data_IF_245648976156
#
_entry.id   IF_245648976156
#
_cell.length_a   1.000
_cell.length_b   1.000
_cell.length_c   1.000
_cell.angle_alpha   90.00
_cell.angle_beta   90.00
_cell.angle_gamma   90.00
#
_symmetry.space_group_name_H-M   'P 1'
#
loop_
_entity.id
_entity.type
_entity.pdbx_description
1 polymer ?
#
# COMPACT_ATOMS: atom_id res chain seq x y z
N UNK A 1 -16.16 -3.97 -11.33
CA UNK A 1 -14.29 -3.16 -10.95
C UNK A 1 -13.44 -4.00 -12.09
N UNK A 2 -12.59 -3.24 -11.99
CA UNK A 2 -11.34 -3.88 -12.78
C UNK A 2 -10.37 -4.42 -11.80
N UNK A 3 -9.83 -5.51 -12.29
CA UNK A 3 -9.03 -6.28 -11.29
C UNK A 3 -7.59 -5.40 -11.57
N UNK A 4 -6.73 -5.29 -10.49
CA UNK A 4 -5.81 -5.06 -10.18
C UNK A 4 -4.24 -5.78 -11.20
N UNK A 5 -3.40 -5.12 -11.35
CA UNK A 5 -2.49 -5.57 -12.36
C UNK A 5 -1.37 -6.37 -11.26
N UNK A 6 -0.87 -7.22 -11.64
CA UNK A 6 -0.18 -7.55 -10.54
C UNK A 6 1.28 -7.09 -10.53
N UNK A 7 1.66 -6.37 -9.65
CA UNK A 7 3.43 -6.36 -9.50
C UNK A 7 4.38 -6.66 -8.76
N UNK A 8 5.64 -6.73 -9.27
CA UNK A 8 6.81 -6.82 -8.46
C UNK A 8 7.08 -6.23 -7.49
N UNK A 9 7.77 -6.43 -6.30
CA UNK A 9 7.62 -5.26 -5.25
C UNK A 9 9.00 -4.66 -5.88
N UNK A 10 9.68 -5.10 -6.66
CA UNK A 10 11.18 -4.50 -7.23
C UNK A 10 10.84 -3.34 -8.35
N UNK A 11 9.45 -3.32 -9.32
CA UNK A 11 9.14 -2.56 -10.20
C UNK A 11 8.35 -1.52 -9.22
N UNK A 12 7.62 -1.25 -8.19
CA UNK A 12 7.03 -0.51 -7.36
C UNK A 12 7.80 1.15 -7.12
N UNK A 13 9.52 0.55 -7.28
CA UNK A 13 10.24 1.31 -7.06
C UNK A 13 10.90 2.33 -8.05
N UNK A 14 10.11 2.43 -9.17
CA UNK A 14 9.70 2.82 -10.49
C UNK A 14 8.81 4.02 -10.75
N UNK A 15 7.74 3.44 -9.36
CA UNK A 15 6.19 4.03 -10.31
C UNK A 15 6.67 5.28 -9.55
N UNK A 16 5.62 6.07 -10.09
CA UNK A 16 5.22 7.68 -9.94
C UNK A 16 3.79 7.86 -9.24
N UNK A 17 3.87 8.36 -8.47
CA UNK A 17 1.94 8.45 -8.03
C UNK A 17 1.35 9.97 -8.71
N UNK A 18 0.38 10.22 -9.30
CA UNK A 18 -0.46 11.58 -8.67
C UNK A 18 -0.52 12.34 -7.78
N UNK A 19 -0.81 12.98 -7.14
CA UNK A 19 -1.37 13.46 -5.79
C UNK A 19 -3.20 13.41 -5.50
N UNK A 20 -3.25 13.33 -4.30
CA UNK A 20 -4.25 13.62 -3.59
C UNK A 20 -4.94 12.16 -3.50
N UNK A 21 -5.80 12.16 -2.45
CA UNK A 21 -6.33 10.79 -2.15
C UNK A 21 -7.15 9.62 -2.82
N UNK A 22 -6.88 8.39 -3.19
CA UNK A 22 -7.97 7.57 -3.73
C UNK A 22 -9.12 7.21 -3.06
N UNK A 23 -9.33 7.21 -1.99
CA UNK A 23 -10.95 7.50 -0.67
C UNK A 23 -11.32 8.81 -0.87
N UNK A 24 -12.59 8.84 -0.38
CA UNK A 24 -13.49 9.55 -0.59
C UNK A 24 -14.36 10.22 0.39
N UNK A 25 -14.13 8.89 1.37
CA UNK A 25 -14.68 9.03 2.53
C UNK A 25 -13.89 9.17 3.86
N UNK A 26 -14.15 9.53 5.25
CA UNK A 26 -13.17 9.63 6.51
C UNK A 26 -13.22 8.19 6.75
N UNK A 27 -14.06 7.24 6.39
CA UNK A 27 -14.53 5.94 7.00
C UNK A 27 -13.57 5.13 6.37
N UNK A 28 -13.40 5.26 5.06
CA UNK A 28 -12.44 4.71 4.34
C UNK A 28 -10.93 4.84 4.17
N UNK A 29 -10.72 6.11 4.46
CA UNK A 29 -9.71 6.72 4.79
C UNK A 29 -8.61 5.95 6.04
N UNK A 30 -9.99 5.60 7.33
CA UNK A 30 -9.86 5.16 8.77
C UNK A 30 -9.44 3.87 8.80
N UNK A 31 -10.06 2.91 7.71
CA UNK A 31 -10.22 1.44 7.06
C UNK A 31 -8.60 1.23 6.74
N UNK A 32 -8.29 1.92 6.04
CA UNK A 32 -7.12 1.89 5.54
C UNK A 32 -5.77 2.25 6.13
N UNK A 33 -5.81 3.20 6.95
CA UNK A 33 -5.23 3.49 8.33
C UNK A 33 -5.28 2.42 9.13
N UNK A 34 -6.29 1.70 10.03
CA UNK A 34 -6.54 0.66 10.34
C UNK A 34 -5.74 -0.65 9.88
N UNK A 35 -5.63 -0.70 8.47
CA UNK A 35 -5.28 -1.80 8.08
C UNK A 35 -3.60 -1.83 7.56
N UNK A 36 -3.32 -0.71 7.34
CA UNK A 36 -1.80 -0.31 7.20
C UNK A 36 -0.87 -1.25 8.74
N UNK A 37 -1.61 0.02 9.53
CA UNK A 37 -1.19 -0.18 11.15
C UNK A 37 -1.18 -1.34 11.58
N UNK A 38 -2.03 -2.51 11.14
CA UNK A 38 -2.16 -4.21 11.52
C UNK A 38 -1.06 -5.06 10.65
N UNK A 39 -0.66 -4.31 9.14
CA UNK A 39 0.17 -5.10 8.40
C UNK A 39 1.43 -4.72 8.91
N UNK A 40 1.99 -3.42 9.07
CA UNK A 40 2.92 -3.71 9.49
C UNK A 40 3.21 -3.83 10.77
N UNK A 41 2.66 -4.05 11.52
CA UNK A 41 2.82 -4.76 13.01
C UNK A 41 2.93 -6.55 12.54
N UNK A 42 1.85 -6.91 12.01
CA UNK A 42 2.37 -8.38 11.54
C UNK A 42 3.80 -8.77 10.76
N UNK A 43 4.07 -7.64 9.63
CA UNK A 43 4.79 -7.72 9.29
C UNK A 43 6.46 -7.10 9.79
N UNK A 44 6.51 -6.64 10.77
CA UNK A 44 7.83 -6.81 11.52
C UNK A 44 7.43 -7.92 12.56
N UNK A 45 6.56 -8.11 12.99
CA UNK A 45 6.66 -9.03 13.92
C UNK A 45 6.34 -11.03 13.59
N UNK A 46 6.09 -11.10 12.36
CA UNK A 46 5.96 -12.59 11.81
C UNK A 46 6.44 -12.52 10.04
N UNK A 47 6.97 -11.26 9.89
CA UNK A 47 7.93 -11.29 8.26
C UNK A 47 6.04 -12.16 7.23
N UNK A 48 4.90 -11.51 7.39
CA UNK A 48 3.81 -11.69 7.12
C UNK A 48 4.09 -10.75 5.72
N UNK A 49 3.13 -11.03 4.82
CA UNK A 49 3.51 -10.84 3.26
C UNK A 49 2.31 -10.38 3.35
N UNK A 50 1.29 -9.35 2.83
CA UNK A 50 -0.08 -9.10 2.33
C UNK A 50 0.04 -8.93 0.97
N UNK A 51 -1.19 -8.90 0.61
CA UNK A 51 -1.91 -7.98 -0.73
C UNK A 51 -2.48 -6.91 -0.36
N UNK A 52 -1.16 -5.94 -1.27
CA UNK A 52 -1.14 -4.41 -0.64
C UNK A 52 -2.44 -3.77 -2.61
N UNK A 53 -3.18 -3.01 -2.22
CA UNK A 53 -3.88 -2.86 -3.84
C UNK A 53 -3.74 -1.36 -3.47
N UNK A 54 -3.15 -0.69 -4.62
CA UNK A 54 -2.83 0.53 -4.69
C UNK A 54 -3.42 1.37 -6.30
N UNK A 55 -3.04 2.82 -6.26
CA UNK A 55 -3.24 3.33 -7.49
C UNK A 55 -2.77 4.31 -7.54
N UNK A 56 -1.88 4.60 -8.74
CA UNK A 56 -1.43 5.83 -9.52
C UNK A 56 -1.71 7.04 -9.82
N UNK A 57 -2.68 6.88 -9.82
CA UNK A 57 -3.34 7.79 -10.58
C UNK A 57 -3.78 7.30 -12.66
N UNK A 58 -2.68 6.60 -12.22
CA UNK A 58 -3.08 5.94 -14.29
C UNK A 58 -3.27 4.81 -13.99
N UNK A 59 -2.84 3.72 -13.31
CA UNK A 59 -3.03 2.63 -13.09
C UNK A 59 -3.24 1.70 -12.21
N UNK A 60 -3.90 0.55 -11.43
CA UNK A 60 -4.32 0.11 -10.37
C UNK A 60 -3.41 -1.58 -10.20
N UNK A 61 -2.72 -1.38 -9.34
CA UNK A 61 -1.97 -2.50 -8.95
C UNK A 61 -1.83 -3.46 -7.73
N UNK A 62 -1.41 -4.75 -7.58
CA UNK A 62 -1.14 -5.18 -6.25
C UNK A 62 0.02 -5.83 -6.29
N UNK A 63 0.94 -5.42 -4.99
CA UNK A 63 1.70 -6.42 -4.84
C UNK A 63 1.93 -7.27 -3.49
N UNK A 64 2.38 -8.32 -3.52
CA UNK A 64 1.98 -9.51 -2.69
C UNK A 64 3.57 -8.68 -1.81
N UNK A 65 3.75 -8.27 -1.00
CA UNK A 65 5.10 -7.91 0.20
C UNK A 65 4.41 -7.80 1.61
N UNK A 66 5.57 -7.33 2.58
CA UNK A 66 5.82 -6.90 3.51
C UNK A 66 5.66 -5.29 3.91
N UNK A 67 4.89 -4.89 4.64
CA UNK A 67 4.95 -3.24 5.32
C UNK A 67 6.37 -3.63 6.39
N UNK A 68 7.46 -2.54 6.09
CA UNK A 68 7.85 -2.56 7.27
C UNK A 68 8.00 -1.64 8.48
N UNK A 69 7.82 -0.41 7.39
CA UNK A 69 7.36 1.10 8.51
C UNK A 69 6.16 1.82 8.07
N UNK A 70 5.17 2.63 8.43
CA UNK A 70 4.73 3.55 8.23
C UNK A 70 5.00 4.96 8.87
N UNK A 71 5.74 5.69 7.87
CA UNK A 71 6.07 6.95 8.57
C UNK A 71 6.17 8.04 7.32
N UNK A 72 5.68 9.37 7.77
CA UNK A 72 5.47 10.62 6.81
C UNK A 72 4.87 10.50 5.79
N UNK A 73 3.17 10.08 5.68
CA UNK A 73 2.08 9.61 4.94
C UNK A 73 2.65 8.69 3.93
N UNK A 74 3.90 7.65 4.08
CA UNK A 74 4.44 6.74 3.28
C UNK A 74 4.43 5.09 3.96
N UNK A 75 4.04 4.20 3.05
CA UNK A 75 4.26 2.80 3.72
C UNK A 75 6.01 2.49 3.27
N UNK A 76 6.29 2.23 3.65
CA UNK A 76 7.67 1.40 3.67
C UNK A 76 7.53 -0.10 3.12
N UNK A 77 7.96 -0.68 2.48
CA UNK A 77 7.98 -1.94 1.45
C UNK A 77 9.30 -2.61 2.13
N UNK A 78 9.55 -3.93 2.12
CA UNK A 78 10.98 -4.14 2.30
C UNK A 78 11.46 -3.96 1.34
N UNK A 79 12.88 -3.66 1.62
CA UNK A 79 14.12 -2.91 1.07
C UNK A 79 13.88 -1.11 0.23
N UNK A 80 13.43 -0.51 1.40
CA UNK A 80 12.85 0.86 1.27
C UNK A 80 12.26 1.45 0.53
N UNK A 81 11.41 0.38 -0.22
CA UNK A 81 10.25 1.10 -1.03
C UNK A 81 9.13 1.98 -0.30
N UNK A 82 9.11 3.24 -1.04
CA UNK A 82 8.05 3.80 -0.66
C UNK A 82 6.73 3.39 -1.51
N UNK A 83 5.37 3.76 -1.06
CA UNK A 83 4.28 3.99 -1.27
C UNK A 83 3.32 5.20 -0.72
N UNK A 84 2.94 5.99 -1.46
CA UNK A 84 2.19 6.82 -0.72
C UNK A 84 0.90 6.26 -0.24
N UNK A 85 0.39 6.91 1.38
CA UNK A 85 -0.41 6.34 1.94
C UNK A 85 -2.16 6.61 1.39
N UNK A 86 -2.07 8.01 0.85
CA UNK A 86 -3.10 8.40 0.23
C UNK A 86 -3.29 7.55 -1.28
N UNK A 87 -1.77 6.95 -1.82
CA UNK A 87 -2.30 5.97 -2.90
C UNK A 87 -2.61 4.52 -2.91
N UNK A 88 -2.95 3.99 -1.22
CA UNK A 88 -3.59 2.67 -1.36
C UNK A 88 -4.95 2.63 -0.95
N UNK A 89 -5.78 1.50 -1.80
CA UNK A 89 -7.15 1.17 -1.53
C UNK A 89 -7.18 0.27 -0.86
N UNK A 90 -6.52 -0.43 -0.49
CA UNK A 90 -6.65 -1.90 0.83
C UNK A 90 -5.22 -2.62 1.06
N UNK A 91 -5.84 -3.12 1.87
CA UNK A 91 -4.58 -4.63 2.13
C UNK A 91 -5.77 -5.75 3.05
N UNK A 92 -4.99 -6.96 2.37
CA UNK A 92 -5.72 -8.20 2.37
C UNK A 92 -4.76 -8.84 3.04
N UNK A 93 -5.14 -9.34 3.91
CA UNK A 93 -3.79 -10.44 5.03
C UNK A 93 -4.39 -12.22 4.48
#
# INVERSE_FOLDING_TARGET
>A
MNQPLNISRDKVSSLSYVEGDVMNTVKDIQRRSEAIHKATYLGNLKHQKVYIQFNTGSFFYQVHTTIWLHYNNNIYLKGNIKVPVERILGIHF
#
